data_IF_477767605992
#
_entry.id   IF_477767605992
#
_cell.length_a   1.000
_cell.length_b   1.000
_cell.length_c   1.000
_cell.angle_alpha   90.00
_cell.angle_beta   90.00
_cell.angle_gamma   90.00
#
_symmetry.space_group_name_H-M   'P 1'
#
loop_
_entity.id
_entity.type
_entity.pdbx_description
1 polymer ?
#
# COMPACT_ATOMS: atom_id res chain seq x y z
N UNK A 1 51.12 -17.22 -28.86
CA UNK A 1 51.29 -15.77 -28.34
C UNK A 1 50.09 -15.09 -28.66
N UNK A 2 49.99 -15.33 -30.67
CA UNK A 2 48.95 -14.31 -31.17
C UNK A 2 47.59 -14.91 -30.45
N UNK A 3 47.20 -16.26 -30.42
CA UNK A 3 45.70 -16.79 -30.01
C UNK A 3 45.45 -16.21 -28.57
N UNK A 4 46.33 -15.98 -28.04
CA UNK A 4 46.10 -15.92 -26.32
C UNK A 4 45.75 -14.12 -26.74
N UNK A 5 46.44 -13.58 -27.50
CA UNK A 5 46.31 -11.81 -27.37
C UNK A 5 44.86 -11.72 -28.25
N UNK A 6 44.01 -12.61 -29.17
CA UNK A 6 42.82 -12.44 -29.74
C UNK A 6 41.65 -12.99 -28.82
N UNK A 7 42.40 -14.25 -28.00
CA UNK A 7 41.44 -14.64 -26.96
C UNK A 7 40.96 -13.21 -26.09
N UNK A 8 41.81 -12.69 -25.57
CA UNK A 8 42.14 -11.29 -24.65
C UNK A 8 41.59 -10.38 -25.12
N UNK A 9 41.38 -10.09 -26.46
CA UNK A 9 40.89 -8.50 -27.00
C UNK A 9 39.13 -9.14 -27.13
N UNK A 10 39.04 -10.87 -27.37
CA UNK A 10 37.52 -11.05 -27.32
C UNK A 10 36.68 -11.19 -26.52
N UNK A 11 37.84 -11.17 -24.87
CA UNK A 11 37.04 -11.29 -23.32
C UNK A 11 36.76 -9.87 -22.95
N UNK A 12 37.29 -8.56 -23.68
CA UNK A 12 37.90 -7.46 -23.41
C UNK A 12 36.24 -6.75 -23.89
N UNK A 13 35.95 -7.51 -25.29
CA UNK A 13 34.90 -6.47 -25.78
C UNK A 13 33.96 -7.05 -25.16
N UNK A 14 33.67 -8.18 -24.28
CA UNK A 14 31.88 -8.81 -23.65
C UNK A 14 31.95 -7.87 -22.31
N UNK A 15 32.60 -7.29 -21.92
CA UNK A 15 31.90 -5.76 -20.65
C UNK A 15 31.30 -4.88 -21.26
N UNK A 16 30.31 -5.01 -22.28
CA UNK A 16 29.21 -3.75 -22.53
C UNK A 16 28.74 -3.65 -21.30
N UNK A 17 28.98 -2.48 -21.20
CA UNK A 17 27.60 -2.59 -19.59
C UNK A 17 26.13 -2.26 -20.46
N UNK A 18 25.59 -3.60 -20.00
CA UNK A 18 24.29 -3.44 -20.31
C UNK A 18 23.51 -2.22 -19.81
N UNK A 19 22.81 -1.13 -20.83
CA UNK A 19 22.52 0.06 -20.35
C UNK A 19 21.35 -0.75 -19.61
N UNK A 20 20.37 -0.26 -18.28
CA UNK A 20 19.88 -0.06 -18.21
C UNK A 20 18.39 0.60 -18.42
N UNK A 21 17.72 0.54 -18.90
CA UNK A 21 16.80 1.84 -19.18
C UNK A 21 15.36 1.83 -17.58
N UNK A 22 15.17 2.84 -17.60
CA UNK A 22 14.24 3.02 -16.66
C UNK A 22 12.69 3.57 -16.59
N UNK A 23 11.49 3.18 -16.46
CA UNK A 23 10.53 3.99 -16.52
C UNK A 23 9.84 4.60 -15.16
N UNK A 24 10.03 6.14 -15.37
CA UNK A 24 9.61 7.05 -14.77
C UNK A 24 8.37 7.11 -14.93
N UNK A 25 7.15 7.34 -13.52
CA UNK A 25 6.37 7.23 -13.64
C UNK A 25 5.79 8.75 -13.53
N UNK A 26 5.70 10.11 -13.88
CA UNK A 26 5.56 10.72 -12.92
C UNK A 26 4.81 11.24 -12.47
N UNK A 27 4.35 12.49 -11.53
CA UNK A 27 2.81 12.14 -10.61
C UNK A 27 2.58 13.50 -10.04
N UNK A 28 3.07 14.63 -10.96
CA UNK A 28 2.53 15.96 -11.01
C UNK A 28 1.29 16.19 -12.06
N UNK A 29 0.23 16.91 -11.08
CA UNK A 29 -0.87 16.72 -11.84
C UNK A 29 -1.26 16.92 -13.19
N UNK A 30 -0.16 17.42 -13.60
CA UNK A 30 -0.12 18.02 -15.57
C UNK A 30 0.41 17.19 -16.16
N UNK A 31 1.11 15.97 -15.88
CA UNK A 31 1.36 14.57 -16.78
C UNK A 31 1.32 13.61 -16.12
N UNK A 32 0.40 13.15 -15.48
CA UNK A 32 -0.15 11.96 -14.86
C UNK A 32 -1.31 11.51 -15.48
N UNK A 33 -1.61 10.97 -15.95
CA UNK A 33 -3.30 10.51 -16.25
C UNK A 33 -3.89 9.73 -15.27
N UNK A 34 -3.51 8.75 -14.83
CA UNK A 34 -3.57 7.82 -13.70
C UNK A 34 -2.99 7.71 -12.42
N UNK A 35 -2.84 8.95 -11.46
CA UNK A 35 -2.12 8.12 -10.37
C UNK A 35 -2.69 7.24 -9.35
N UNK A 36 -3.38 6.92 -9.16
CA UNK A 36 -4.09 5.75 -8.36
C UNK A 36 -3.55 4.15 -8.85
N UNK A 37 -3.79 4.19 -10.75
CA UNK A 37 -3.17 2.88 -10.99
C UNK A 37 -1.48 3.11 -10.95
N UNK A 38 -1.17 4.40 -11.25
CA UNK A 38 0.61 4.26 -10.43
C UNK A 38 0.89 4.08 -9.81
N UNK A 39 0.58 3.69 -8.92
CA UNK A 39 0.85 3.12 -7.23
C UNK A 39 0.99 2.03 -7.73
N UNK A 40 -0.25 1.20 -7.85
CA UNK A 40 -0.55 0.15 -8.31
C UNK A 40 0.65 -0.85 -8.98
N UNK A 41 0.73 -0.34 -10.32
CA UNK A 41 1.94 -0.43 -11.06
C UNK A 41 3.13 -0.69 -10.32
N UNK A 42 3.75 0.36 -9.31
CA UNK A 42 4.45 0.11 -8.67
C UNK A 42 4.96 -0.78 -7.53
N UNK A 43 3.52 -0.90 -7.16
CA UNK A 43 3.30 -1.68 -5.94
C UNK A 43 3.56 -3.67 -6.91
N UNK A 44 3.11 -3.63 -7.89
CA UNK A 44 3.28 -4.58 -8.71
C UNK A 44 4.93 -4.97 -9.21
N UNK A 45 5.44 -4.07 -9.84
CA UNK A 45 7.02 -4.06 -10.06
C UNK A 45 7.92 -4.38 -8.38
N UNK A 46 7.47 -3.92 -7.60
CA UNK A 46 8.29 -4.43 -6.05
C UNK A 46 8.12 -5.48 -5.83
N UNK A 47 6.42 -6.15 -5.73
CA UNK A 47 6.35 -7.26 -5.26
C UNK A 47 7.14 -8.51 -6.87
N UNK A 48 7.04 -7.74 -7.76
CA UNK A 48 7.98 -8.96 -8.79
C UNK A 48 9.44 -9.15 -8.67
N UNK A 49 10.03 -8.52 -7.35
CA UNK A 49 11.27 -8.11 -7.06
C UNK A 49 12.02 -7.16 -7.85
N UNK A 50 11.31 -6.47 -8.90
CA UNK A 50 12.22 -5.26 -9.49
C UNK A 50 12.69 -4.44 -8.88
N UNK A 51 13.57 -3.64 -9.31
CA UNK A 51 14.45 -2.66 -8.92
C UNK A 51 13.34 -1.21 -8.60
N UNK A 52 13.34 -0.80 -7.62
CA UNK A 52 11.69 0.00 -7.66
C UNK A 52 12.62 1.41 -6.70
N UNK A 53 12.04 2.91 -6.77
CA UNK A 53 12.23 4.43 -6.09
C UNK A 53 11.38 5.09 -6.36
N UNK A 54 11.08 5.75 -5.15
CA UNK A 54 10.14 6.67 -4.44
C UNK A 54 11.07 7.83 -4.87
N UNK A 55 10.66 8.88 -5.56
CA UNK A 55 11.30 10.23 -5.89
C UNK A 55 10.51 11.25 -4.92
N UNK A 56 10.88 11.52 -3.86
CA UNK A 56 10.32 12.57 -3.01
C UNK A 56 10.41 13.72 -3.51
N UNK A 57 9.24 14.45 -3.69
CA UNK A 57 8.72 15.91 -4.10
C UNK A 57 9.26 16.42 -5.59
N UNK A 58 10.00 15.27 -5.81
CA UNK A 58 10.37 15.32 -7.41
C UNK A 58 9.44 15.49 -8.37
N UNK A 59 8.68 16.01 -9.06
CA UNK A 59 7.21 15.93 -10.22
C UNK A 59 6.23 15.11 -9.53
N UNK A 60 6.06 15.90 -8.25
CA UNK A 60 4.84 15.25 -7.09
C UNK A 60 5.29 13.69 -6.77
N UNK A 61 6.52 13.75 -6.86
CA UNK A 61 6.95 12.12 -5.59
C UNK A 61 6.86 11.34 -6.80
N UNK A 62 7.56 11.19 -7.76
CA UNK A 62 7.64 10.30 -8.88
C UNK A 62 7.88 8.87 -8.61
N UNK A 63 7.63 7.80 -9.18
CA UNK A 63 8.17 6.37 -9.07
C UNK A 63 9.08 6.24 -10.21
N UNK A 64 10.45 5.63 -10.01
CA UNK A 64 11.20 5.08 -11.15
C UNK A 64 11.48 3.91 -10.85
N UNK A 65 11.37 2.62 -11.82
CA UNK A 65 12.01 1.33 -11.37
C UNK A 65 12.03 0.78 -13.44
N UNK A 66 13.10 -0.53 -12.80
CA UNK A 66 13.99 -0.99 -14.17
C UNK A 66 12.46 -0.81 -15.30
N UNK A 67 13.26 -0.77 -16.50
CA UNK A 67 12.37 -0.97 -17.74
C UNK A 67 12.24 -2.44 -17.72
N UNK A 68 11.08 -2.88 -18.14
CA UNK A 68 10.50 -4.21 -18.89
C UNK A 68 9.51 -4.03 -19.57
N UNK A 69 9.62 -4.70 -20.92
CA UNK A 69 8.69 -4.71 -21.89
C UNK A 69 6.83 -5.37 -21.62
N UNK A 70 7.37 -5.47 -20.19
CA UNK A 70 5.86 -6.16 -19.52
C UNK A 70 5.57 -4.81 -18.68
N UNK A 71 6.53 -4.01 -17.91
CA UNK A 71 5.90 -3.22 -17.46
C UNK A 71 5.48 -1.89 -18.09
N UNK A 72 6.11 -1.41 -19.46
CA UNK A 72 5.87 -0.55 -20.34
C UNK A 72 4.52 -1.03 -20.89
N UNK A 73 4.52 -2.29 -21.01
CA UNK A 73 2.75 -2.43 -21.47
C UNK A 73 1.53 -2.36 -20.17
N UNK A 74 1.81 -3.13 -19.33
CA UNK A 74 1.11 -2.32 -17.94
C UNK A 74 0.68 -0.95 -17.82
N UNK A 75 1.95 -0.10 -18.01
CA UNK A 75 1.37 1.57 -18.39
C UNK A 75 0.53 1.82 -19.19
N UNK A 76 1.03 1.39 -19.95
CA UNK A 76 -0.58 1.66 -21.67
C UNK A 76 -1.54 1.14 -21.08
N UNK A 77 -1.98 -0.31 -20.08
CA UNK A 77 -2.85 -0.85 -20.60
C UNK A 77 -3.69 -0.26 -19.32
N UNK A 78 -3.01 0.13 -18.24
CA UNK A 78 -3.44 1.15 -17.23
C UNK A 78 -3.83 2.51 -17.30
N UNK A 79 -3.50 3.12 -18.71
CA UNK A 79 -3.34 4.54 -18.61
C UNK A 79 -2.85 4.92 -17.84
N UNK A 80 -1.22 4.70 -17.53
CA UNK A 80 -0.47 5.69 -16.24
C UNK A 80 0.03 6.15 -17.53
N UNK A 81 0.59 7.50 -17.25
CA UNK A 81 1.88 8.41 -18.38
C UNK A 81 2.94 7.58 -17.31
N UNK A 82 4.16 7.26 -18.57
CA UNK A 82 5.58 7.18 -18.60
C UNK A 82 6.37 7.64 -19.19
N UNK A 83 7.69 7.86 -18.99
CA UNK A 83 8.79 7.80 -19.88
C UNK A 83 9.91 6.67 -19.86
N UNK A 84 10.66 6.54 -20.61
CA UNK A 84 11.52 5.54 -20.75
C UNK A 84 12.52 6.70 -20.65
N UNK A 85 13.75 6.12 -19.31
CA UNK A 85 14.60 6.70 -19.53
C UNK A 85 16.07 6.42 -19.48
N UNK A 86 17.00 6.31 -19.43
CA UNK A 86 18.63 6.62 -19.84
C UNK A 86 18.95 6.11 -18.37
N UNK A 87 19.62 5.12 -17.73
CA UNK A 87 20.23 4.92 -16.79
C UNK A 87 21.31 6.58 -16.73
N UNK A 88 21.67 6.92 -17.45
CA UNK A 88 22.65 8.39 -17.68
C UNK A 88 21.34 9.43 -17.17
N UNK A 89 20.23 9.33 -17.69
CA UNK A 89 19.29 10.39 -17.35
C UNK A 89 19.13 9.82 -15.83
N UNK A 90 18.54 8.81 -15.35
CA UNK A 90 17.87 8.33 -13.94
C UNK A 90 18.99 8.72 -13.13
N UNK A 91 20.20 8.97 -13.46
CA UNK A 91 21.71 9.09 -12.40
C UNK A 91 21.37 10.72 -12.07
N UNK A 92 21.20 11.68 -13.81
CA UNK A 92 21.34 13.08 -13.46
C UNK A 92 20.02 13.67 -12.54
N UNK A 93 18.76 12.83 -12.64
CA UNK A 93 17.82 13.24 -11.44
C UNK A 93 18.10 12.64 -10.34
N UNK A 94 18.85 11.59 -9.99
CA UNK A 94 19.42 11.77 -8.47
C UNK A 94 20.30 12.70 -8.35
N UNK A 95 21.25 12.91 -8.68
CA UNK A 95 21.82 14.18 -8.51
C UNK A 95 21.44 15.23 -8.48
N UNK A 96 20.07 15.80 -8.87
CA UNK A 96 19.24 17.19 -8.56
C UNK A 96 18.84 16.79 -7.74
N UNK A 97 18.49 15.78 -6.97
CA UNK A 97 17.21 15.38 -5.44
C UNK A 97 18.23 15.55 -4.52
N UNK A 98 19.38 14.81 -4.83
CA UNK A 98 20.76 15.20 -3.34
C UNK A 98 21.14 16.26 -3.38
N UNK A 99 20.64 17.37 -4.02
CA UNK A 99 21.11 19.08 -3.74
C UNK A 99 20.35 19.33 -2.69
N UNK A 100 21.73 19.57 -1.43
CA UNK A 100 21.00 19.97 -0.24
C UNK A 100 20.04 21.24 -0.29
N UNK A 101 20.13 22.37 -1.09
CA UNK A 101 19.45 23.33 -1.54
C UNK A 101 17.95 23.28 -1.74
N UNK A 102 17.63 21.94 -2.33
CA UNK A 102 16.29 21.34 -2.64
C UNK A 102 15.39 20.57 -1.88
N UNK A 103 14.45 20.34 -1.41
CA UNK A 103 13.40 19.91 -0.56
C UNK A 103 12.58 18.80 -1.56
N UNK A 104 13.64 17.66 -1.72
CA UNK A 104 13.57 16.07 -2.45
C UNK A 104 14.25 15.00 -1.47
N UNK A 105 14.03 14.24 -2.11
CA UNK A 105 14.84 12.76 -1.64
C UNK A 105 14.61 11.59 -2.43
N UNK A 106 15.37 10.45 -2.21
CA UNK A 106 15.04 9.70 -3.06
C UNK A 106 15.05 8.23 -1.98
N UNK A 107 13.81 7.61 -1.78
CA UNK A 107 13.70 6.21 -1.06
C UNK A 107 13.68 5.33 -2.40
N UNK A 108 14.85 3.62 -1.70
CA UNK A 108 14.39 2.84 -2.66
C UNK A 108 13.60 1.64 -1.76
N UNK A 109 12.49 1.58 -2.77
CA UNK A 109 11.36 0.55 -2.06
C UNK A 109 12.18 -0.66 -2.51
N UNK A 110 12.15 -1.69 -1.23
CA UNK A 110 12.60 -2.93 -0.82
C UNK A 110 11.51 -4.19 -1.00
N UNK A 111 10.83 -3.64 -0.57
CA UNK A 111 9.86 -5.21 -0.62
C UNK A 111 7.91 -4.67 -0.43
N UNK A 112 7.21 -5.18 -1.42
CA UNK A 112 5.89 -4.50 -1.34
C UNK A 112 5.29 -4.91 0.22
N UNK A 113 4.47 -4.18 0.59
CA UNK A 113 4.39 -4.22 2.16
C UNK A 113 2.52 -5.34 2.24
N UNK A 114 2.17 -6.29 2.57
CA UNK A 114 1.22 -6.82 3.09
C UNK A 114 0.53 -5.66 3.78
N UNK A 115 -0.81 -5.69 3.54
CA UNK A 115 -1.82 -4.82 4.09
C UNK A 115 -2.72 -5.57 4.59
N UNK A 116 -2.93 -5.31 5.98
CA UNK A 116 -4.39 -5.42 6.53
C UNK A 116 -5.46 -4.14 6.60
N UNK A 117 -6.62 -4.62 6.25
CA UNK A 117 -7.67 -3.31 6.62
C UNK A 117 -8.27 -3.42 7.53
N UNK A 118 -8.64 -2.85 9.22
CA UNK A 118 -9.25 -2.66 10.06
C UNK A 118 -10.62 -2.68 9.83
N UNK A 119 -11.60 -3.43 9.89
CA UNK A 119 -13.08 -3.29 9.05
C UNK A 119 -13.44 -4.59 9.58
N UNK A 120 -15.34 -3.93 10.09
CA UNK A 120 -15.90 -5.20 10.47
C UNK A 120 -16.66 -5.66 8.96
N UNK A 121 -17.00 -6.85 8.93
CA UNK A 121 -18.10 -7.41 7.84
C UNK A 121 -19.72 -6.55 7.74
N UNK A 122 -20.00 -5.97 9.03
CA UNK A 122 -20.85 -5.38 8.38
C UNK A 122 -21.20 -4.20 9.04
N UNK A 123 -21.97 -2.95 8.80
CA UNK A 123 -22.16 -1.73 9.33
C UNK A 123 -23.05 -1.83 10.34
N UNK A 124 -23.03 -0.78 11.09
CA UNK A 124 -24.09 -0.72 12.28
C UNK A 124 -25.65 -0.96 11.71
N UNK A 125 -25.81 -1.12 10.73
CA UNK A 125 -27.54 -1.78 10.39
C UNK A 125 -27.47 -2.91 9.71
N UNK A 126 -26.16 -3.84 9.95
CA UNK A 126 -25.86 -5.08 9.24
C UNK A 126 -26.49 -5.09 8.16
N UNK A 127 -25.67 -4.93 7.39
CA UNK A 127 -25.58 -4.53 5.79
C UNK A 127 -24.32 -5.13 5.63
N UNK A 128 -23.42 -5.93 4.82
CA UNK A 128 -22.31 -5.69 4.43
C UNK A 128 -21.78 -4.80 3.74
N UNK A 129 -20.34 -4.55 4.46
CA UNK A 129 -19.34 -2.87 3.96
C UNK A 129 -19.05 -3.29 2.60
N UNK A 130 -19.32 -2.69 1.73
CA UNK A 130 -18.33 -2.45 0.80
C UNK A 130 -17.50 -2.04 0.03
N UNK A 131 -15.99 -2.48 -0.86
CA UNK A 131 -15.26 -1.84 -0.53
C UNK A 131 -15.25 -0.41 -1.16
N UNK A 132 -16.58 0.47 -1.60
CA UNK A 132 -16.81 2.23 -2.06
C UNK A 132 -17.04 2.68 -0.76
N UNK A 133 -17.78 2.04 0.63
CA UNK A 133 -17.94 2.40 1.50
C UNK A 133 -16.66 3.23 2.45
N UNK A 134 -15.49 2.29 2.60
CA UNK A 134 -14.16 2.83 3.02
C UNK A 134 -13.47 3.23 1.88
N UNK A 135 -12.57 4.65 1.29
CA UNK A 135 -11.77 5.37 0.36
C UNK A 135 -10.69 4.67 0.39
N UNK A 136 -10.02 3.75 1.37
CA UNK A 136 -8.88 2.95 1.13
C UNK A 136 -9.07 2.27 0.77
N UNK A 137 -9.98 1.22 0.65
CA UNK A 137 -10.46 0.09 0.21
C UNK A 137 -10.71 0.21 -1.25
N UNK A 138 -11.77 1.72 -1.67
CA UNK A 138 -11.74 2.08 -2.83
C UNK A 138 -10.42 1.82 -3.63
N UNK A 139 -9.64 3.01 -3.13
CA UNK A 139 -8.50 2.97 -3.87
C UNK A 139 -7.29 2.38 -4.23
N UNK A 140 -7.29 1.05 -2.88
CA UNK A 140 -6.22 -0.02 -2.89
C UNK A 140 -7.16 -1.15 -4.23
N UNK A 141 -8.51 -1.41 -3.67
CA UNK A 141 -9.33 -2.18 -5.14
C UNK A 141 -9.02 -1.85 -6.44
N UNK A 142 -9.11 0.34 -6.93
CA UNK A 142 -9.10 0.53 -7.93
C UNK A 142 -7.36 0.44 -7.93
N UNK A 143 -6.69 0.30 -7.64
CA UNK A 143 -4.89 0.47 -7.38
C UNK A 143 -4.70 -1.00 -7.65
N UNK A 144 -5.42 -2.23 -7.55
CA UNK A 144 -5.24 -3.42 -7.74
C UNK A 144 -3.98 -4.18 -6.80
N UNK A 145 -3.85 -3.42 -5.59
CA UNK A 145 -3.18 -3.68 -4.53
C UNK A 145 -3.90 -4.58 -3.69
N UNK A 146 -3.53 -5.64 -3.29
CA UNK A 146 -4.12 -6.90 -2.55
C UNK A 146 -4.09 -6.17 -1.09
N UNK A 147 -5.23 -6.70 -0.53
CA UNK A 147 -5.44 -6.20 0.71
C UNK A 147 -6.19 -7.42 1.73
N UNK A 148 -6.06 -7.96 2.68
CA UNK A 148 -6.58 -8.85 3.65
C UNK A 148 -7.83 -7.77 4.82
N UNK A 149 -8.82 -7.96 5.12
CA UNK A 149 -9.74 -7.80 5.70
C UNK A 149 -9.97 -7.99 7.59
N UNK A 150 -9.48 -7.89 8.48
CA UNK A 150 -8.94 -7.83 9.72
C UNK A 150 -10.44 -7.07 10.73
N UNK A 151 -10.96 -7.65 11.95
CA UNK A 151 -11.48 -7.01 12.97
C UNK A 151 -10.98 -7.90 14.54
N UNK A 152 -11.90 -7.33 15.42
CA UNK A 152 -12.03 -7.15 16.88
C UNK A 152 -11.05 -9.04 17.05
N UNK A 153 -11.78 -9.97 16.18
CA UNK A 153 -10.98 -11.44 16.64
C UNK A 153 -10.20 -11.68 16.39
N UNK A 154 -9.53 -11.79 14.78
CA UNK A 154 -8.24 -11.60 14.20
C UNK A 154 -7.08 -11.01 14.76
N UNK A 155 -7.58 -10.30 15.19
CA UNK A 155 -6.62 -8.83 16.21
C UNK A 155 -5.93 -9.56 17.52
N UNK A 156 -7.28 -9.83 18.21
CA UNK A 156 -7.00 -10.48 19.67
C UNK A 156 -6.06 -11.92 19.03
N UNK A 157 -6.74 -12.33 18.24
CA UNK A 157 -5.47 -13.70 17.84
C UNK A 157 -4.32 -13.63 17.42
N UNK A 158 -3.77 -12.30 17.02
CA UNK A 158 -2.65 -12.08 16.83
C UNK A 158 -2.27 -11.93 15.23
N UNK A 159 -3.16 -12.51 14.65
CA UNK A 159 -2.86 -12.11 12.96
C UNK A 159 -2.18 -11.02 12.78
N UNK A 160 -1.97 -9.83 13.34
CA UNK A 160 -1.83 -8.40 13.07
C UNK A 160 0.44 -9.21 12.40
N UNK A 161 0.62 -9.81 13.26
CA UNK A 161 1.81 -10.12 12.68
C UNK A 161 2.10 -10.44 11.56
N UNK A 162 1.43 -11.25 10.72
CA UNK A 162 1.49 -11.18 9.47
C UNK A 162 1.29 -10.38 8.25
N UNK A 163 1.12 -9.05 9.18
CA UNK A 163 1.17 -8.27 7.88
C UNK A 163 2.17 -6.90 8.38
N UNK A 164 2.23 -5.93 7.63
CA UNK A 164 3.72 -4.70 7.59
C UNK A 164 2.53 -3.78 8.04
N UNK A 165 1.52 -3.13 7.08
CA UNK A 165 0.58 -2.29 7.22
C UNK A 165 -0.80 -2.50 7.68
N UNK A 166 -1.17 -1.84 8.47
CA UNK A 166 -2.81 -1.36 9.22
C UNK A 166 -3.27 -0.46 8.74
N UNK A 167 -4.41 -0.33 8.20
CA UNK A 167 -5.17 0.83 7.76
C UNK A 167 -6.73 0.56 8.98
N UNK A 168 -6.79 2.06 9.55
CA UNK A 168 -8.06 1.34 10.75
C UNK A 168 -9.05 2.39 9.81
N UNK A 169 -9.92 1.85 9.06
CA UNK A 169 -11.20 2.21 8.38
C UNK A 169 -12.61 2.93 9.12
N UNK A 170 -12.70 4.27 9.97
CA UNK A 170 -13.50 4.40 10.56
C UNK A 170 -14.16 4.14 12.10
N UNK A 171 -13.14 3.70 13.02
CA UNK A 171 -13.47 2.33 14.11
C UNK A 171 -13.68 3.10 15.65
N UNK A 172 -14.89 2.65 15.99
CA UNK A 172 -15.10 3.06 17.74
C UNK A 172 -14.19 1.89 18.52
N UNK A 173 -13.25 2.81 18.78
CA UNK A 173 -12.58 1.65 19.73
C UNK A 173 -12.91 2.11 21.31
N UNK A 174 -13.78 2.91 21.81
CA UNK A 174 -14.58 3.12 22.85
C UNK A 174 -15.70 2.13 23.31
N UNK A 175 -16.20 1.53 22.38
CA UNK A 175 -17.66 0.51 22.59
C UNK A 175 -18.20 1.27 23.41
N UNK A 176 -18.89 2.28 22.73
CA UNK A 176 -19.88 3.04 23.52
C UNK A 176 -21.05 3.34 22.61
N UNK A 177 -22.45 2.84 23.23
CA UNK A 177 -23.44 2.79 22.26
C UNK A 177 -23.95 3.97 22.38
N UNK A 178 -23.62 4.66 23.39
CA UNK A 178 -24.54 5.90 23.95
C UNK A 178 -24.72 7.00 22.56
N UNK A 179 -24.29 7.43 21.55
CA UNK A 179 -23.86 8.57 20.64
C UNK A 179 -25.59 8.14 19.89
N UNK A 180 -26.02 7.13 19.69
CA UNK A 180 -27.39 6.94 19.17
C UNK A 180 -27.91 6.49 19.64
N UNK A 181 -28.17 5.67 21.50
CA UNK A 181 -28.92 5.51 21.98
C UNK A 181 -30.38 6.23 22.37
N UNK A 182 -29.82 7.91 22.35
CA UNK A 182 -31.14 8.47 22.92
C UNK A 182 -31.85 8.77 21.71
N UNK A 183 -31.52 8.46 20.06
CA UNK A 183 -32.24 8.90 19.09
C UNK A 183 -32.59 7.62 18.44
N UNK A 184 -32.29 6.41 18.72
CA UNK A 184 -32.79 5.58 18.05
C UNK A 184 -32.48 3.81 18.94
N UNK A 185 -32.87 4.16 19.82
CA UNK A 185 -32.81 3.03 20.87
C UNK A 185 -33.66 1.84 20.80
N UNK A 186 -34.99 3.03 20.20
CA UNK A 186 -35.91 1.78 19.76
C UNK A 186 -36.09 1.57 18.67
N UNK A 187 -35.04 1.68 17.75
CA UNK A 187 -35.04 0.95 15.91
C UNK A 187 -34.85 -0.39 16.00
N UNK A 188 -35.29 -1.26 15.29
CA UNK A 188 -35.04 -2.50 15.05
C UNK A 188 -33.04 -2.53 14.34
N UNK A 189 -32.68 -2.08 14.00
CA UNK A 189 -31.62 -2.03 13.59
C UNK A 189 -30.25 -1.75 14.57
N UNK A 190 -30.89 -0.63 15.26
CA UNK A 190 -29.62 -0.23 17.01
C UNK A 190 -30.29 -1.41 17.68
N UNK A 191 -30.50 -2.56 18.20
CA UNK A 191 -31.17 -3.30 19.06
C UNK A 191 -30.23 -4.77 18.76
N UNK A 192 -30.27 -4.86 17.14
CA UNK A 192 -29.64 -5.63 16.18
C UNK A 192 -27.84 -5.71 16.65
N UNK A 193 -27.70 -4.40 16.28
CA UNK A 193 -26.21 -3.67 16.11
C UNK A 193 -25.95 -4.07 17.69
N UNK A 194 -26.57 -3.57 18.69
CA UNK A 194 -25.95 -3.85 20.37
C UNK A 194 -25.95 -5.29 20.41
N UNK A 195 -26.59 -6.34 20.16
CA UNK A 195 -26.77 -7.64 20.37
C UNK A 195 -26.06 -8.62 19.14
N UNK A 196 -25.22 -8.28 18.56
CA UNK A 196 -24.46 -8.11 17.69
C UNK A 196 -22.94 -8.00 18.37
N UNK A 197 -22.31 -7.28 19.14
CA UNK A 197 -21.64 -6.72 19.51
C UNK A 197 -21.82 -6.96 20.87
N UNK A 198 -22.35 -7.48 21.34
CA UNK A 198 -22.44 -7.86 22.69
C UNK A 198 -22.12 -9.56 22.22
N UNK A 199 -22.37 -10.14 21.29
CA UNK A 199 -21.93 -11.30 20.90
C UNK A 199 -20.86 -11.61 21.17
N UNK A 200 -20.14 -10.62 19.84
CA UNK A 200 -18.68 -10.64 19.75
C UNK A 200 -17.76 -10.33 20.73
N UNK A 201 -18.31 -9.67 21.78
CA UNK A 201 -17.86 -9.47 23.39
C UNK A 201 -17.46 -10.96 24.05
N UNK A 202 -19.22 -11.23 24.13
CA UNK A 202 -18.94 -12.81 24.27
C UNK A 202 -17.88 -14.10 23.87
N UNK A 203 -18.41 -13.94 22.20
CA UNK A 203 -17.17 -15.02 21.95
C UNK A 203 -15.94 -14.87 21.78
N UNK A 204 -15.57 -13.78 22.35
CA UNK A 204 -13.93 -13.37 22.46
C UNK A 204 -13.57 -13.46 23.96
N UNK A 205 -14.42 -13.35 24.95
CA UNK A 205 -14.39 -14.08 26.40
C UNK A 205 -14.55 -12.69 27.13
N UNK A 206 -15.21 -11.65 26.94
CA UNK A 206 -15.21 -10.22 27.38
C UNK A 206 -16.82 -9.85 28.15
N UNK A 207 -17.10 -9.57 28.92
CA UNK A 207 -18.41 -8.80 29.99
C UNK A 207 -18.73 -8.15 29.29
N UNK A 208 -18.28 -6.90 28.52
CA UNK A 208 -18.58 -6.03 27.94
C UNK A 208 -17.75 -5.59 26.66
N UNK A 209 -18.37 -5.07 25.68
CA UNK A 209 -18.06 -4.47 24.55
C UNK A 209 -17.20 -3.24 24.45
N UNK A 210 -16.62 -3.11 26.10
CA UNK A 210 -16.20 -1.29 25.48
C UNK A 210 -14.64 -2.42 26.27
N UNK A 211 -14.60 -3.74 26.79
CA UNK A 211 -13.35 -4.01 27.53
C UNK A 211 -12.88 -5.17 26.37
N UNK A 212 -13.77 -5.25 24.95
CA UNK A 212 -13.07 -6.07 23.73
C UNK A 212 -12.48 -5.12 23.28
N UNK A 213 -13.13 -3.83 22.99
CA UNK A 213 -12.57 -2.88 22.19
C UNK A 213 -11.50 -2.32 23.09
N UNK A 214 -11.03 -2.25 24.26
CA UNK A 214 -10.02 -2.06 24.81
C UNK A 214 -8.96 -3.12 24.54
N UNK A 215 -9.28 -4.27 24.79
CA UNK A 215 -8.20 -5.37 24.62
C UNK A 215 -7.55 -5.38 23.01
N UNK A 216 -8.51 -5.15 22.32
CA UNK A 216 -8.44 -4.80 20.40
C UNK A 216 -7.25 -3.65 20.31
N UNK A 217 -7.34 -2.23 20.93
CA UNK A 217 -6.75 -1.26 20.94
C UNK A 217 -5.57 -1.22 21.39
N UNK A 218 -5.52 -2.19 22.63
CA UNK A 218 -4.05 -2.84 22.99
C UNK A 218 -3.15 -3.18 22.18
N UNK A 219 -3.98 -4.38 21.55
CA UNK A 219 -3.18 -5.37 20.62
C UNK A 219 -2.71 -4.42 19.70
N UNK A 220 -3.33 -3.77 19.02
CA UNK A 220 -2.94 -2.42 18.05
C UNK A 220 -1.74 -2.22 18.50
N UNK A 221 -1.58 -1.08 19.45
CA UNK A 221 -0.72 -0.57 20.37
C UNK A 221 0.77 -1.21 20.40
N UNK A 222 0.21 -2.58 20.29
CA UNK A 222 1.67 -3.67 20.23
C UNK A 222 2.21 -3.74 19.41
N UNK A 223 1.31 -4.09 18.68
CA UNK A 223 1.48 -3.74 17.02
C UNK A 223 2.66 -2.50 16.45
N UNK A 224 2.06 -1.58 16.99
CA UNK A 224 2.68 -0.40 15.94
C UNK A 224 4.16 -0.33 16.68
N UNK A 225 4.72 -0.53 18.46
CA UNK A 225 5.62 0.06 18.95
C UNK A 225 6.66 -0.51 18.92
#
# INVERSE_FOLDING_TARGET
MRILLIAGILLAGCLARLHANYILLPMDESSQHNHLKAYGITYWAISSGAEAYWLLNYRGGSFAFVYTPTFEKECKTRDVSYEVIADAQFAAIREEILNPEVNMDVIKLEKAPKIAVYSPDKNEKGEVIQPWDDAVTMVLTYAEIPYDVVYDTEVLQGKLSEYDWLHLHHEDFTGMFGKFYASNSSQPWYREHVRMMEGLARENGFDKVSELKLAVAKRIAEYVS
#
